data_IF_046556674521
#
_entry.id   IF_046556674521
#
_cell.length_a   1.000
_cell.length_b   1.000
_cell.length_c   1.000
_cell.angle_alpha   90.00
_cell.angle_beta   90.00
_cell.angle_gamma   90.00
#
_symmetry.space_group_name_H-M   'P 1'
#
loop_
_entity.id
_entity.type
_entity.pdbx_description
1 polymer ?
#
# COMPACT_ATOMS: atom_id res chain seq x y z
N UNK A 1 -6.97 -1.48 -31.48
CA UNK A 1 -7.68 -0.44 -30.24
C UNK A 1 -8.59 -1.19 -29.62
N UNK A 2 -9.67 -2.15 -29.91
CA UNK A 2 -9.83 -3.06 -28.79
C UNK A 2 -9.69 -3.67 -27.54
N UNK A 3 -8.43 -4.07 -27.75
CA UNK A 3 -7.17 -4.39 -25.94
C UNK A 3 -7.45 -4.10 -25.24
N UNK A 4 -7.29 -2.31 -25.42
CA UNK A 4 -7.23 -1.28 -23.93
C UNK A 4 -8.64 -1.26 -23.31
N UNK A 5 -9.58 -1.14 -24.23
CA UNK A 5 -10.98 -1.19 -23.71
C UNK A 5 -11.37 -2.56 -22.44
N UNK A 6 -10.93 -3.56 -23.15
CA UNK A 6 -10.87 -4.56 -22.44
C UNK A 6 -10.12 -5.25 -21.24
N UNK A 7 -9.09 -4.83 -21.66
CA UNK A 7 -7.75 -4.98 -20.24
C UNK A 7 -8.69 -3.76 -19.54
N UNK A 8 -9.23 -2.41 -19.79
CA UNK A 8 -9.39 -1.59 -18.57
C UNK A 8 -11.24 -2.35 -17.94
N UNK A 9 -11.74 -2.67 -18.82
CA UNK A 9 -12.83 -3.60 -18.25
C UNK A 9 -12.61 -4.76 -17.23
N UNK A 10 -11.34 -6.02 -17.71
CA UNK A 10 -10.93 -6.51 -16.46
C UNK A 10 -10.55 -5.65 -14.95
N UNK A 11 -9.89 -5.09 -15.58
CA UNK A 11 -9.28 -3.94 -14.45
C UNK A 11 -10.54 -3.67 -12.70
N UNK A 12 -11.47 -3.24 -13.86
CA UNK A 12 -12.69 -2.74 -13.03
C UNK A 12 -13.64 -3.79 -12.69
N UNK A 13 -13.41 -5.36 -13.14
CA UNK A 13 -13.80 -6.37 -12.46
C UNK A 13 -13.12 -7.42 -11.31
N UNK A 14 -12.33 -6.24 -11.49
CA UNK A 14 -11.10 -6.72 -10.46
C UNK A 14 -11.59 -6.68 -8.96
N UNK A 15 -12.01 -7.34 -8.33
CA UNK A 15 -12.53 -7.05 -6.40
C UNK A 15 -11.45 -6.43 -5.72
N UNK A 16 -11.72 -5.56 -5.36
CA UNK A 16 -11.17 -4.43 -4.40
C UNK A 16 -10.13 -5.48 -3.17
N UNK A 17 -10.50 -6.14 -2.80
CA UNK A 17 -10.08 -7.30 -2.23
C UNK A 17 -8.86 -7.69 -2.77
N UNK A 18 -8.55 -8.46 -3.64
CA UNK A 18 -7.43 -9.11 -4.08
C UNK A 18 -6.35 -7.17 -4.34
N UNK A 19 -6.60 -6.41 -5.12
CA UNK A 19 -5.79 -5.48 -4.44
C UNK A 19 -5.25 -5.12 -3.17
N UNK A 20 -5.97 -4.82 -2.14
CA UNK A 20 -5.52 -4.77 -0.75
C UNK A 20 -4.88 -6.32 -0.31
N UNK A 21 -4.75 -7.50 -1.12
CA UNK A 21 -3.87 -8.45 -0.60
C UNK A 21 -2.62 -8.42 -1.41
N UNK A 22 -2.40 -7.71 -2.57
CA UNK A 22 -1.16 -7.47 -3.36
C UNK A 22 -0.37 -6.23 -2.29
N UNK A 23 -1.13 -5.32 -2.11
CA UNK A 23 -0.66 -4.02 -1.52
C UNK A 23 -0.03 -4.82 0.22
N UNK A 24 -0.67 -5.52 1.02
CA UNK A 24 -0.08 -6.31 1.99
C UNK A 24 1.30 -6.94 1.95
N UNK A 25 0.83 -7.75 0.64
CA UNK A 25 2.79 -8.76 0.79
C UNK A 25 3.39 -7.80 0.00
N UNK A 26 3.06 -6.53 -0.50
CA UNK A 26 4.18 -6.01 -0.70
C UNK A 26 4.61 -5.03 0.46
N UNK A 27 3.96 -4.13 1.11
CA UNK A 27 4.08 -3.24 2.03
C UNK A 27 5.09 -4.53 3.37
N UNK A 28 4.62 -5.90 3.45
CA UNK A 28 5.27 -6.48 4.65
C UNK A 28 6.82 -6.91 3.69
N UNK A 29 6.55 -7.19 2.21
CA UNK A 29 8.31 -7.59 2.06
C UNK A 29 9.39 -6.11 2.00
N UNK A 30 8.42 -4.95 1.65
CA UNK A 30 8.96 -3.97 1.89
C UNK A 30 9.80 -3.57 3.70
N UNK A 31 8.86 -4.00 4.85
CA UNK A 31 9.24 -4.05 6.50
C UNK A 31 9.64 -5.12 6.49
N UNK A 32 10.03 -6.42 5.90
CA UNK A 32 10.72 -6.88 5.83
C UNK A 32 12.47 -6.94 5.62
N UNK A 33 12.86 -5.76 4.77
CA UNK A 33 13.92 -5.56 3.76
C UNK A 33 14.55 -4.00 5.02
N UNK A 34 13.33 -3.64 5.98
CA UNK A 34 14.11 -2.75 6.92
C UNK A 34 14.27 -3.18 8.54
N UNK A 35 14.17 -4.25 8.75
CA UNK A 35 14.73 -4.92 9.61
C UNK A 35 15.87 -4.43 10.35
N UNK A 36 15.82 -4.09 11.56
CA UNK A 36 17.16 -3.29 12.52
C UNK A 36 17.10 -1.89 12.16
N UNK A 37 16.45 -1.21 10.87
CA UNK A 37 15.75 0.37 11.16
C UNK A 37 14.93 0.66 12.27
N UNK A 38 15.35 1.92 12.36
CA UNK A 38 14.50 2.42 13.83
C UNK A 38 13.72 3.49 12.88
N UNK A 39 12.30 3.51 12.56
CA UNK A 39 10.91 4.09 12.82
C UNK A 39 11.19 5.37 13.56
N UNK A 40 11.95 6.85 12.54
CA UNK A 40 11.59 8.04 13.45
C UNK A 40 10.80 8.69 13.26
N UNK A 41 9.89 8.46 12.32
CA UNK A 41 8.08 8.57 12.08
C UNK A 41 7.53 8.06 11.05
N UNK A 42 5.85 8.05 11.29
CA UNK A 42 5.51 7.72 10.07
C UNK A 42 3.58 8.69 10.46
N UNK A 43 3.36 9.00 9.25
CA UNK A 43 2.60 9.92 8.40
C UNK A 43 1.34 9.11 7.75
N UNK A 44 0.18 9.78 8.55
CA UNK A 44 -0.77 8.51 7.82
C UNK A 44 -1.85 10.11 7.17
N UNK A 45 -2.06 10.08 6.16
CA UNK A 45 -2.85 10.89 4.99
C UNK A 45 -4.17 9.95 4.61
N UNK A 46 -4.78 10.44 4.22
CA UNK A 46 -6.07 9.90 3.33
C UNK A 46 -6.15 8.72 1.92
N UNK A 47 -4.59 8.82 1.71
CA UNK A 47 -4.57 7.88 0.83
C UNK A 47 -3.33 7.28 1.04
N UNK A 48 -2.46 6.91 1.92
CA UNK A 48 -1.39 6.15 2.17
C UNK A 48 -0.63 6.63 3.66
N UNK A 49 -0.14 5.59 3.91
CA UNK A 49 1.07 5.51 5.14
C UNK A 49 2.27 6.24 4.78
N UNK A 50 3.18 7.23 5.08
CA UNK A 50 4.35 7.67 4.79
C UNK A 50 5.03 7.30 6.18
N UNK A 51 5.77 5.78 5.94
CA UNK A 51 7.24 6.20 7.25
C UNK A 51 8.21 6.44 6.67
N UNK A 52 9.39 7.22 7.74
CA UNK A 52 10.91 7.57 8.00
C UNK A 52 11.27 7.25 8.80
N UNK A 53 12.54 6.23 8.49
CA UNK A 53 13.21 5.49 9.25
C UNK A 53 14.59 6.59 9.64
N UNK A 54 15.23 6.16 11.04
CA UNK A 54 16.16 6.93 11.92
C UNK A 54 17.57 7.52 11.06
N UNK A 55 17.76 6.93 9.70
CA UNK A 55 18.89 6.76 8.78
C UNK A 55 18.36 8.12 7.44
N UNK A 56 16.93 8.72 7.97
CA UNK A 56 16.37 9.09 6.45
C UNK A 56 15.66 8.92 5.34
N UNK A 57 15.74 7.31 5.21
CA UNK A 57 14.91 6.67 4.68
C UNK A 57 13.49 6.97 4.39
N UNK A 58 12.66 7.26 3.46
CA UNK A 58 11.13 7.02 3.22
C UNK A 58 10.21 5.96 2.45
N UNK A 59 9.70 5.79 2.95
CA UNK A 59 8.85 4.63 1.74
C UNK A 59 7.58 4.74 2.59
N UNK A 60 6.45 4.68 1.33
CA UNK A 60 5.01 4.86 1.12
C UNK A 60 4.30 3.78 1.02
N UNK A 61 3.12 3.66 1.76
CA UNK A 61 2.45 2.37 1.65
C UNK A 61 0.82 2.96 1.38
N UNK A 62 -0.01 2.36 0.17
CA UNK A 62 -0.75 2.37 -0.61
C UNK A 62 -1.80 1.44 -0.42
N UNK A 63 -2.87 1.76 -0.16
CA UNK A 63 -4.07 0.49 -0.05
C UNK A 63 -4.26 0.13 1.42
N UNK A 64 -3.88 0.75 2.49
CA UNK A 64 -4.57 1.04 3.95
C UNK A 64 -5.71 1.31 3.99
N UNK A 65 -6.23 2.11 3.80
CA UNK A 65 -7.46 2.82 4.33
C UNK A 65 -8.31 2.08 3.62
N UNK A 66 -8.90 0.92 4.00
CA UNK A 66 -10.12 -0.16 4.01
C UNK A 66 -10.96 0.57 5.30
N UNK A 67 -11.90 1.26 5.81
CA UNK A 67 -13.48 1.86 6.29
C UNK A 67 -12.56 1.55 7.87
N UNK A 68 -12.70 2.66 8.81
CA UNK A 68 -12.32 2.78 10.20
C UNK A 68 -13.58 1.22 10.37
N UNK A 69 -12.91 0.13 11.17
CA UNK A 69 -13.61 -0.36 12.39
C UNK A 69 -13.76 0.43 13.33
N UNK A 70 -15.33 0.24 13.80
CA UNK A 70 -15.28 1.08 15.07
C UNK A 70 -15.11 0.16 15.77
N UNK A 71 -14.02 0.60 17.14
CA UNK A 71 -13.86 -0.41 18.01
C UNK A 71 -15.24 -0.56 19.43
#
# INVERSE_FOLDING_TARGET
MKDRIDELLELIEAEPEHFQTAELLNARAVLDSLIGKTVSAAVVDDRRVAVTTSDGGRYYFYGFLGFEQPA
#
